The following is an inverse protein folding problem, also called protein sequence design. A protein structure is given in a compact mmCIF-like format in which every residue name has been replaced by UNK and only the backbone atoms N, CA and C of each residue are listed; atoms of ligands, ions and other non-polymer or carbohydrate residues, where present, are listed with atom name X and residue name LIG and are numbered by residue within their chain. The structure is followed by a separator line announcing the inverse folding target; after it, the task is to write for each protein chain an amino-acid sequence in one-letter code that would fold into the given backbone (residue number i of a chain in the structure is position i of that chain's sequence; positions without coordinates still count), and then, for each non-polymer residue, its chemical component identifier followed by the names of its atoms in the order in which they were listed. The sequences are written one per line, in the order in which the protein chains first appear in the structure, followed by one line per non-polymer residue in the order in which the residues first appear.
data_IF_911183962838
#
_entry.id   IF_911183962838
#
_cell.length_a   1.000
_cell.length_b   1.000
_cell.length_c   1.000
_cell.angle_alpha   90.00
_cell.angle_beta   90.00
_cell.angle_gamma   90.00
#
_symmetry.space_group_name_H-M   'P 1'
#
loop_
_entity.id
_entity.type
_entity.pdbx_description
1 polymer ?
#
# COMPACT_ATOMS: atom_id res chain seq x y z
N UNK A 1 5.34 -21.87 16.68
CA UNK A 1 6.08 -22.74 16.50
C UNK A 1 7.76 -21.79 16.51
N UNK A 2 8.63 -22.24 17.58
CA UNK A 2 10.48 -21.60 16.98
C UNK A 2 10.73 -21.99 15.68
N UNK A 3 10.76 -20.76 15.19
CA UNK A 3 11.40 -21.12 13.60
C UNK A 3 12.50 -21.90 13.87
N UNK A 4 12.05 -23.06 12.84
CA UNK A 4 12.72 -24.30 11.86
C UNK A 4 14.31 -22.95 12.25
N UNK A 5 15.53 -24.05 11.68
CA UNK A 5 17.00 -23.89 12.21
C UNK A 5 16.93 -23.41 10.32
N UNK A 6 17.26 -21.90 9.87
CA UNK A 6 17.08 -21.46 8.92
C UNK A 6 18.65 -22.53 8.21
N UNK A 7 18.20 -23.18 6.88
CA UNK A 7 18.97 -23.57 5.71
C UNK A 7 20.44 -22.42 5.81
N UNK A 8 21.13 -23.38 6.33
CA UNK A 8 23.03 -23.37 6.05
C UNK A 8 23.22 -22.74 4.56
N UNK A 9 22.29 -22.90 4.00
CA UNK A 9 22.42 -23.19 2.08
C UNK A 9 22.08 -21.54 1.59
N UNK A 10 21.22 -20.81 2.56
CA UNK A 10 20.76 -19.32 2.31
C UNK A 10 21.63 -18.52 2.35
N UNK A 11 22.03 -17.78 1.80
CA UNK A 11 22.61 -16.42 1.63
C UNK A 11 21.78 -15.91 2.99
N UNK A 12 22.57 -15.37 3.78
CA UNK A 12 22.64 -13.95 4.97
C UNK A 12 22.64 -13.25 4.70
N UNK A 13 22.21 -11.78 4.43
CA UNK A 13 22.56 -10.39 4.43
C UNK A 13 21.74 -9.27 5.43
N UNK A 14 22.66 -8.58 5.62
CA UNK A 14 22.42 -7.46 6.59
C UNK A 14 21.66 -6.36 6.31
N UNK A 15 21.23 -6.30 4.92
CA UNK A 15 20.99 -5.17 4.25
C UNK A 15 19.51 -4.75 4.75
N UNK A 16 19.29 -3.72 5.42
CA UNK A 16 17.93 -3.01 5.79
C UNK A 16 17.42 -2.35 4.21
N UNK A 17 16.12 -2.89 3.80
CA UNK A 17 15.58 -2.72 2.49
C UNK A 17 14.50 -1.21 2.51
N UNK A 18 14.09 -0.80 4.15
CA UNK A 18 13.71 0.32 4.59
C UNK A 18 14.45 1.25 5.08
N UNK A 19 15.88 1.05 4.59
CA UNK A 19 16.30 2.72 4.96
C UNK A 19 16.89 3.52 4.06
N UNK A 20 16.72 4.38 3.99
CA UNK A 20 17.03 6.11 3.39
C UNK A 20 17.51 5.77 2.00
N UNK A 21 18.87 4.56 2.49
CA UNK A 21 19.76 5.00 1.81
C UNK A 21 19.27 3.75 0.46
N UNK A 22 18.94 3.01 0.86
CA UNK A 22 17.46 1.96 0.22
C UNK A 22 16.57 2.74 -0.84
N UNK A 23 16.05 3.62 0.18
CA UNK A 23 14.62 3.96 -0.67
C UNK A 23 14.89 5.24 -2.01
N UNK A 24 16.15 5.64 -1.81
CA UNK A 24 16.51 6.63 -3.02
C UNK A 24 17.53 6.08 -4.01
N UNK A 25 18.19 5.00 -3.56
CA UNK A 25 18.77 4.07 -4.99
C UNK A 25 18.63 2.60 -4.63
N UNK A 26 17.44 1.87 -4.75
CA UNK A 26 17.32 0.40 -4.41
C UNK A 26 18.20 -0.66 -5.14
N UNK A 27 18.35 -0.07 -6.58
CA UNK A 27 18.77 -1.05 -7.62
C UNK A 27 20.04 -1.58 -7.17
N UNK A 28 20.88 -1.24 -6.80
CA UNK A 28 22.19 -1.93 -6.30
C UNK A 28 22.38 -2.67 -5.32
N UNK A 29 21.19 -2.56 -4.59
CA UNK A 29 20.91 -3.39 -3.05
C UNK A 29 19.78 -4.91 -4.26
N UNK A 30 18.96 -4.20 -4.98
CA UNK A 30 18.46 -5.37 -5.55
C UNK A 30 19.59 -6.33 -6.66
N UNK A 31 20.49 -5.92 -6.90
CA UNK A 31 21.99 -6.27 -7.56
C UNK A 31 22.07 -7.47 -6.54
N UNK A 32 22.59 -6.71 -5.93
CA UNK A 32 23.31 -7.26 -4.62
C UNK A 32 22.48 -9.22 -3.96
N UNK A 33 21.52 -8.85 -3.96
CA UNK A 33 20.21 -9.65 -3.49
C UNK A 33 20.06 -10.79 -4.63
N UNK A 34 19.87 -10.55 -5.84
CA UNK A 34 19.72 -11.17 -6.89
C UNK A 34 21.04 -11.91 -7.01
N UNK A 35 22.00 -11.31 -7.27
CA UNK A 35 23.76 -12.25 -7.41
C UNK A 35 23.69 -13.27 -5.87
N UNK A 36 23.54 -12.65 -4.79
CA UNK A 36 23.87 -13.98 -3.97
C UNK A 36 22.91 -15.11 -3.43
N UNK A 37 21.78 -15.14 -4.31
CA UNK A 37 20.50 -16.27 -4.62
C UNK A 37 19.61 -16.16 -5.62
N UNK A 38 18.74 -17.34 -5.21
CA UNK A 38 17.62 -16.75 -5.74
C UNK A 38 16.40 -16.60 -4.81
N UNK A 39 16.85 -17.17 -3.46
CA UNK A 39 16.32 -16.83 -2.19
C UNK A 39 16.97 -16.77 -1.22
N UNK A 40 16.97 -14.91 -0.41
CA UNK A 40 18.24 -14.92 0.65
C UNK A 40 17.62 -14.50 2.20
N UNK A 41 17.78 -14.95 3.12
CA UNK A 41 17.45 -14.59 4.21
C UNK A 41 18.02 -12.99 4.87
N UNK A 42 16.91 -11.62 5.45
CA UNK A 42 17.34 -10.81 5.28
C UNK A 42 17.25 -10.96 7.13
N UNK A 43 18.57 -10.98 7.69
CA UNK A 43 18.83 -10.98 8.89
C UNK A 43 17.82 -10.11 9.87
N UNK A 44 18.35 -8.71 9.24
CA UNK A 44 17.62 -7.55 10.07
C UNK A 44 16.27 -7.87 10.64
N UNK A 45 14.93 -8.34 9.66
CA UNK A 45 13.85 -8.43 10.24
C UNK A 45 13.63 -10.26 10.11
N UNK A 46 14.21 -11.05 9.87
CA UNK A 46 14.34 -11.86 10.17
C UNK A 46 13.30 -12.76 9.20
N UNK A 47 12.99 -12.35 8.05
CA UNK A 47 12.28 -12.68 6.48
C UNK A 47 13.09 -13.57 5.90
N UNK A 48 12.73 -14.20 4.70
CA UNK A 48 12.82 -14.79 3.66
C UNK A 48 12.75 -13.74 2.54
N UNK A 49 13.33 -13.18 1.57
CA UNK A 49 13.32 -12.58 0.17
C UNK A 49 13.63 -13.53 -1.04
N UNK A 50 13.14 -12.90 -2.00
CA UNK A 50 13.08 -13.39 -3.20
C UNK A 50 12.97 -12.40 -4.32
N UNK A 51 14.06 -11.90 -4.73
CA UNK A 51 14.47 -11.10 -6.20
C UNK A 51 14.73 -10.89 -7.10
N UNK A 52 14.19 -12.05 -7.31
CA UNK A 52 14.60 -12.59 -8.97
C UNK A 52 13.48 -13.05 -9.33
N UNK A 53 13.49 -12.57 -11.24
CA UNK A 53 11.82 -12.72 -11.52
C UNK A 53 11.27 -14.14 -11.30
N UNK A 54 11.68 -15.42 -11.74
CA UNK A 54 11.09 -16.63 -11.63
C UNK A 54 10.83 -16.62 -10.40
N UNK A 55 11.42 -16.46 -9.33
CA UNK A 55 11.18 -16.86 -8.03
C UNK A 55 9.66 -16.01 -7.32
N UNK A 56 9.90 -14.86 -7.92
CA UNK A 56 8.63 -13.84 -7.93
C UNK A 56 7.36 -14.42 -8.45
N UNK A 57 7.57 -15.13 -9.97
CA UNK A 57 6.51 -15.29 -10.53
C UNK A 57 5.83 -17.08 -9.91
N UNK A 58 6.91 -17.86 -9.13
CA UNK A 58 6.25 -18.42 -8.29
C UNK A 58 5.90 -18.20 -7.07
N UNK A 59 5.99 -17.42 -6.09
CA UNK A 59 5.67 -17.15 -5.09
C UNK A 59 4.18 -16.38 -5.28
N UNK A 60 3.95 -15.65 -6.20
CA UNK A 60 2.68 -14.78 -6.75
C UNK A 60 2.17 -15.69 -7.44
N UNK A 61 2.08 -16.67 -7.86
CA UNK A 61 1.18 -17.64 -8.48
C UNK A 61 0.90 -19.20 -7.58
N UNK A 62 1.65 -19.26 -6.47
CA UNK A 62 1.15 -20.41 -5.29
C UNK A 62 0.55 -19.63 -4.28
N UNK A 63 -0.34 -19.20 -3.97
CA UNK A 63 -1.15 -18.46 -3.32
C UNK A 63 -1.58 -19.97 -1.99
N UNK A 64 -1.95 -21.30 -2.00
CA UNK A 64 -1.73 -21.90 -1.25
C UNK A 64 -0.71 -22.06 -0.42
N UNK A 65 1.13 -22.05 -0.58
CA UNK A 65 1.75 -21.90 0.22
C UNK A 65 2.39 -20.62 0.76
N UNK A 66 2.19 -19.21 -0.35
CA UNK A 66 2.14 -18.24 -0.26
C UNK A 66 1.02 -17.47 0.35
N UNK A 67 0.56 -17.69 1.44
CA UNK A 67 -0.62 -17.01 1.90
C UNK A 67 -0.96 -15.22 1.97
N UNK A 68 -1.68 -14.86 1.85
CA UNK A 68 -2.47 -13.38 1.95
C UNK A 68 -2.78 -13.05 3.65
N UNK A 69 -3.21 -14.46 3.69
CA UNK A 69 -4.29 -14.10 5.06
C UNK A 69 -3.78 -14.02 6.58
N UNK A 70 -2.26 -13.99 6.45
CA UNK A 70 -1.17 -13.63 7.83
C UNK A 70 -0.73 -11.92 7.83
N UNK A 71 -1.33 -11.51 6.30
CA UNK A 71 -0.80 -10.25 6.20
C UNK A 71 0.24 -10.24 4.74
N UNK A 72 0.42 -8.77 3.99
CA UNK A 72 1.12 -8.52 3.35
C UNK A 72 2.39 -7.93 3.67
N UNK A 73 2.67 -7.46 4.42
CA UNK A 73 3.55 -6.70 5.62
C UNK A 73 4.74 -7.35 6.10
N UNK A 74 5.07 -6.68 6.88
CA UNK A 74 6.47 -7.41 8.18
C UNK A 74 5.49 -7.67 9.59
N UNK A 75 4.40 -7.30 9.78
CA UNK A 75 3.26 -7.49 10.12
C UNK A 75 2.60 -9.29 10.15
N UNK A 76 2.51 -10.04 11.22
CA UNK A 76 2.16 -11.76 10.70
C UNK A 76 0.56 -11.15 12.13
N UNK A 77 -0.54 -11.37 11.35
CA UNK A 77 -1.87 -10.98 11.81
C UNK A 77 -2.38 -12.77 12.74
N UNK A 78 -1.96 -13.58 12.31
CA UNK A 78 -1.82 -14.73 13.02
C UNK A 78 -1.10 -15.07 14.28
N UNK A 79 -0.87 -13.92 14.61
CA UNK A 79 0.12 -13.62 15.93
C UNK A 79 -0.30 -12.86 16.70
N UNK A 80 -0.26 -12.42 17.64
CA UNK A 80 -1.15 -11.40 19.04
C UNK A 80 0.02 -10.54 18.72
N UNK A 81 0.55 -9.66 18.08
CA UNK A 81 0.90 -8.90 17.91
C UNK A 81 0.83 -7.04 17.83
N UNK A 82 1.08 -6.55 19.08
CA UNK A 82 0.19 -5.30 19.39
C UNK A 82 0.91 -4.54 18.46
N UNK A 83 0.14 -3.83 17.72
CA UNK A 83 0.41 -3.00 16.47
C UNK A 83 1.83 -1.99 16.52
N UNK A 84 1.62 -1.43 17.91
CA UNK A 84 3.08 -0.64 18.41
C UNK A 84 3.01 -1.15 19.44
N UNK A 85 3.67 -1.31 20.77
CA UNK A 85 3.76 -1.24 21.87
C UNK A 85 5.51 -1.16 22.68
N UNK A 86 5.87 0.26 21.98
CA UNK A 86 7.00 0.98 21.74
C UNK A 86 6.94 2.62 22.79
N UNK A 87 7.84 2.84 23.62
CA UNK A 87 7.68 4.54 24.14
C UNK A 87 7.15 5.31 23.30
N UNK A 88 7.91 5.23 21.90
CA UNK A 88 7.67 6.29 20.62
C UNK A 88 6.15 6.24 20.55
N UNK A 89 5.01 5.10 20.57
CA UNK A 89 3.83 4.94 20.19
C UNK A 89 2.96 5.54 21.79
N UNK A 90 3.38 5.50 22.53
CA UNK A 90 2.59 6.00 24.26
C UNK A 90 1.50 7.08 24.09
N UNK A 91 2.26 8.24 23.37
CA UNK A 91 1.35 9.39 22.77
C UNK A 91 0.10 9.19 22.06
N UNK A 92 0.21 8.06 21.09
CA UNK A 92 -0.95 7.80 20.11
C UNK A 92 -1.67 6.89 20.38
N UNK A 93 -1.76 5.81 21.08
CA UNK A 93 -2.75 5.03 21.46
C UNK A 93 -3.80 5.35 22.09
N UNK A 94 -4.63 6.37 22.57
CA UNK A 94 -5.82 6.79 22.35
C UNK A 94 -5.94 7.55 21.38
N UNK A 95 -5.79 7.74 20.52
CA UNK A 95 -6.15 8.42 18.83
C UNK A 95 -6.57 6.89 18.20
N UNK A 96 -8.08 7.56 17.27
CA UNK A 96 -8.51 6.08 16.91
C UNK A 96 -7.77 6.50 15.89
N UNK A 97 -7.01 5.24 15.64
CA UNK A 97 -5.49 4.65 14.74
C UNK A 97 -6.24 3.22 14.40
N UNK A 98 -4.97 2.75 13.11
CA UNK A 98 -5.25 1.79 12.82
C UNK A 98 -6.37 0.42 13.30
N UNK A 99 -6.55 0.14 13.85
CA UNK A 99 -7.71 -1.27 14.15
C UNK A 99 -9.31 -0.69 14.13
N UNK A 100 -9.20 0.31 13.36
CA UNK A 100 -10.53 0.60 12.84
C UNK A 100 -11.02 -0.37 11.56
N UNK A 101 -12.71 -0.62 12.16
CA UNK A 101 -12.92 -1.80 11.35
C UNK A 101 -13.12 -1.22 9.57
N UNK A 102 -12.75 -0.13 9.21
CA UNK A 102 -12.33 0.24 8.08
C UNK A 102 -11.21 0.21 7.08
N UNK A 103 -10.00 0.34 8.66
CA UNK A 103 -8.61 0.06 8.00
C UNK A 103 -8.39 -1.77 8.00
N UNK A 104 -9.42 -2.63 8.94
CA UNK A 104 -9.41 -3.78 8.66
C UNK A 104 -10.14 -4.56 7.58
N UNK A 105 -10.99 -3.82 6.84
CA UNK A 105 -11.74 -3.85 5.72
C UNK A 105 -11.11 -3.44 4.21
N UNK A 106 -10.23 -2.36 4.35
CA UNK A 106 -9.12 -2.13 3.25
C UNK A 106 -8.22 -3.11 3.08
N UNK A 107 -7.44 -3.92 4.75
CA UNK A 107 -6.49 -4.92 4.23
C UNK A 107 -7.26 -6.39 3.99
N UNK A 108 -8.59 -6.71 4.41
CA UNK A 108 -9.42 -7.35 4.35
C UNK A 108 -9.20 -7.65 2.49
N UNK A 109 -9.95 -6.45 1.42
CA UNK A 109 -10.16 -6.16 0.53
C UNK A 109 -8.61 -6.60 -0.60
N UNK A 110 -7.64 -6.76 0.45
CA UNK A 110 -5.93 -7.72 -0.22
C UNK A 110 -6.14 -9.06 0.27
N UNK A 111 -6.66 -9.52 0.93
CA UNK A 111 -6.49 -10.82 1.16
C UNK A 111 -7.63 -11.53 0.30
N UNK A 112 -6.54 -11.68 -1.01
CA UNK A 112 -6.96 -12.15 -2.07
C UNK A 112 -7.18 -14.23 -2.18
N UNK A 113 -7.37 -14.52 -0.77
CA UNK A 113 -7.34 -15.84 -0.94
C UNK A 113 -8.33 -17.00 -0.88
N UNK A 114 -8.17 -17.45 -2.09
CA UNK A 114 -9.48 -18.38 -1.92
C UNK A 114 -10.20 -19.35 -0.87
N UNK A 115 -11.26 -19.30 0.09
CA UNK A 115 -12.67 -19.05 -0.68
C UNK A 115 -13.41 -17.88 -0.56
N UNK A 116 -12.43 -17.25 0.51
CA UNK A 116 -13.25 -15.86 1.04
C UNK A 116 -13.03 -14.63 0.28
N UNK A 117 -12.23 -14.88 -0.66
CA UNK A 117 -12.10 -13.20 -1.39
C UNK A 117 -13.08 -13.04 -2.41
N UNK A 118 -14.12 -14.28 -2.71
CA UNK A 118 -14.70 -14.24 -4.17
C UNK A 118 -15.98 -12.98 -3.98
N UNK A 119 -16.48 -12.45 -2.93
CA UNK A 119 -17.06 -11.52 -2.57
C UNK A 119 -16.59 -9.97 -3.20
N UNK A 120 -15.88 -9.60 -2.27
CA UNK A 120 -15.07 -8.31 -2.56
C UNK A 120 -14.04 -8.39 -4.19
N UNK A 121 -13.35 -8.99 -4.08
CA UNK A 121 -12.86 -9.28 -5.88
C UNK A 121 -14.14 -9.29 -6.78
N UNK A 122 -14.68 -9.96 -6.82
CA UNK A 122 -16.10 -9.82 -7.49
C UNK A 122 -16.87 -8.13 -7.46
N UNK A 123 -16.88 -7.58 -6.63
CA UNK A 123 -16.74 -5.75 -7.00
C UNK A 123 -16.51 -4.99 -7.30
N UNK A 124 -14.66 -5.28 -7.30
CA UNK A 124 -13.91 -4.60 -7.48
C UNK A 124 -13.91 -4.84 -9.23
N UNK A 125 -14.00 -6.46 -9.51
CA UNK A 125 -13.97 -6.36 -10.86
C UNK A 125 -14.72 -5.78 -12.00
N UNK A 126 -16.05 -5.79 -11.07
CA UNK A 126 -16.89 -5.06 -11.92
C UNK A 126 -16.39 -3.21 -12.25
N UNK A 127 -15.86 -2.69 -11.38
CA UNK A 127 -15.68 -1.38 -11.64
C UNK A 127 -14.45 -1.14 -12.97
N UNK A 128 -13.72 -2.14 -13.07
CA UNK A 128 -13.20 -2.53 -13.91
C UNK A 128 -12.80 -3.59 -15.23
N UNK A 129 -13.91 -3.64 -15.61
CA UNK A 129 -14.57 -4.44 -16.88
C UNK A 129 -14.39 -3.25 -18.15
N UNK A 130 -14.11 -4.52 -19.42
CA UNK A 130 -13.74 -3.66 -20.44
C UNK A 130 -14.43 -2.53 -20.77
N UNK A 131 -15.90 -2.69 -20.23
CA UNK A 131 -17.11 -1.89 -20.67
C UNK A 131 -17.23 -0.50 -19.92
N UNK A 132 -16.95 -0.91 -18.43
CA UNK A 132 -16.71 0.19 -17.55
C UNK A 132 -15.32 1.04 -18.18
N UNK A 133 -14.11 -0.03 -18.08
CA UNK A 133 -13.01 1.20 -18.66
C UNK A 133 -13.05 2.08 -20.22
N UNK A 134 -14.27 1.78 -21.12
CA UNK A 134 -14.15 2.02 -22.15
C UNK A 134 -15.30 3.62 -21.54
N UNK A 135 -16.09 3.25 -20.77
CA UNK A 135 -16.60 4.43 -20.32
C UNK A 135 -15.67 5.67 -19.96
N UNK A 136 -14.91 5.22 -18.66
CA UNK A 136 -14.07 6.23 -18.35
C UNK A 136 -13.18 6.41 -19.29
N UNK A 137 -13.06 6.37 -20.69
CA UNK A 137 -12.09 6.75 -21.37
C UNK A 137 -12.05 8.43 -21.65
N UNK A 138 -13.68 9.00 -21.93
CA UNK A 138 -13.68 9.94 -22.30
C UNK A 138 -13.36 10.97 -21.14
N UNK A 139 -14.12 10.59 -20.00
CA UNK A 139 -13.79 11.75 -18.79
C UNK A 139 -12.19 11.86 -18.73
N UNK A 140 -12.05 10.30 -18.66
CA UNK A 140 -10.14 10.56 -18.26
C UNK A 140 -9.06 11.49 -18.98
N UNK A 141 -9.49 11.48 -20.60
CA UNK A 141 -9.21 12.41 -21.31
C UNK A 141 -9.01 13.46 -21.06
N UNK A 142 -10.35 13.77 -20.85
CA UNK A 142 -10.44 15.38 -20.95
C UNK A 142 -10.13 15.52 -19.58
N UNK A 143 -9.73 15.02 -18.47
CA UNK A 143 -9.18 15.30 -17.45
C UNK A 143 -7.88 15.82 -17.32
N UNK A 144 -7.02 14.71 -17.73
CA UNK A 144 -5.86 14.94 -18.37
C UNK A 144 -5.85 16.18 -19.22
N UNK A 145 -6.07 15.97 -20.43
CA UNK A 145 -6.29 17.70 -21.15
C UNK A 145 -6.02 18.82 -20.58
N UNK A 146 -7.07 18.60 -19.91
CA UNK A 146 -7.10 20.39 -18.83
C UNK A 146 -6.15 20.54 -17.85
N UNK A 147 -5.87 19.42 -17.34
CA UNK A 147 -4.25 19.23 -16.48
C UNK A 147 -3.34 19.76 -17.21
N UNK A 148 -2.83 19.01 -18.49
CA UNK A 148 -2.24 19.54 -19.12
C UNK A 148 -2.07 20.81 -19.79
N UNK A 149 -3.22 21.60 -20.22
CA UNK A 149 -3.36 22.84 -20.70
C UNK A 149 -2.85 23.63 -19.68
N UNK A 150 -3.22 23.54 -18.47
CA UNK A 150 -2.71 24.71 -16.95
C UNK A 150 -1.24 24.03 -16.82
N UNK A 151 -1.06 23.27 -16.49
CA UNK A 151 0.85 23.12 -16.35
C UNK A 151 1.53 23.30 -17.66
N UNK A 152 1.08 23.44 -18.84
CA UNK A 152 1.68 23.83 -20.03
C UNK A 152 1.51 25.84 -19.80
N UNK A 153 0.36 26.30 -19.67
CA UNK A 153 0.32 27.53 -19.15
C UNK A 153 1.28 28.16 -18.16
N UNK A 154 1.35 27.15 -17.46
CA UNK A 154 2.28 28.09 -15.82
C UNK A 154 4.13 28.17 -16.19
N UNK A 155 4.12 27.15 -17.74
CA UNK A 155 5.23 27.04 -17.72
C UNK A 155 6.91 26.14 -16.97
N UNK A 156 6.62 26.63 -15.87
CA UNK A 156 6.82 25.78 -14.75
C UNK A 156 6.39 25.24 -13.65
N UNK A 157 6.54 24.11 -13.49
CA UNK A 157 5.34 23.05 -12.11
C UNK A 157 5.83 22.23 -11.89
N UNK A 158 5.70 21.81 -10.39
CA UNK A 158 5.72 20.63 -9.96
C UNK A 158 5.46 19.26 -10.39
N UNK A 159 5.70 18.03 -10.93
CA UNK A 159 5.34 17.52 -11.97
C UNK A 159 4.48 16.74 -10.78
N UNK A 160 4.81 16.18 -9.60
CA UNK A 160 4.53 15.13 -8.74
C UNK A 160 3.09 15.86 -8.63
N UNK A 161 2.94 17.19 -7.89
CA UNK A 161 1.86 17.71 -7.30
C UNK A 161 0.62 18.29 -7.92
N UNK A 162 1.24 18.52 -9.29
CA UNK A 162 0.37 19.33 -9.81
C UNK A 162 -0.19 19.01 -11.87
N UNK A 163 0.50 17.74 -11.35
CA UNK A 163 0.32 17.04 -12.63
C UNK A 163 -0.05 15.33 -12.32
N UNK A 164 0.92 14.51 -11.38
CA UNK A 164 0.61 13.36 -11.38
C UNK A 164 -0.86 12.91 -9.93
N UNK A 165 -0.43 14.11 -8.83
CA UNK A 165 -1.02 13.78 -7.85
C UNK A 165 -2.77 14.48 -8.30
N UNK A 166 -2.87 15.37 -9.01
CA UNK A 166 -3.84 16.17 -9.49
C UNK A 166 -4.92 15.22 -10.44
N UNK A 167 -3.70 14.51 -11.69
CA UNK A 167 -4.68 13.42 -12.05
C UNK A 167 -5.61 12.12 -11.78
N UNK A 168 -4.11 11.23 -10.97
CA UNK A 168 -4.91 10.26 -10.15
C UNK A 168 -5.84 10.80 -9.35
N UNK A 169 -5.39 11.73 -8.28
CA UNK A 169 -6.85 11.73 -7.28
C UNK A 169 -8.21 12.46 -7.98
N UNK A 170 -7.76 13.19 -9.04
CA UNK A 170 -9.49 13.47 -9.41
C UNK A 170 -9.93 12.41 -10.40
N UNK A 171 -9.29 12.01 -11.16
CA UNK A 171 -9.84 10.70 -11.76
C UNK A 171 -10.17 9.44 -11.15
N UNK A 172 -9.54 8.89 -10.18
CA UNK A 172 -10.01 8.00 -9.30
C UNK A 172 -11.47 8.04 -8.40
N UNK A 173 -11.27 9.45 -7.82
CA UNK A 173 -12.26 10.04 -7.20
C UNK A 173 -13.71 10.52 -7.80
N UNK A 174 -13.79 11.26 -8.71
CA UNK A 174 -14.83 11.42 -10.05
C UNK A 174 -14.88 9.65 -10.29
N UNK A 175 -14.38 9.08 -10.93
CA UNK A 175 -14.74 7.41 -11.19
C UNK A 175 -15.41 6.86 -10.22
N UNK A 176 -15.12 7.39 -8.74
CA UNK A 176 -16.02 6.51 -7.71
C UNK A 176 -16.80 7.44 -6.65
N UNK A 177 -17.43 8.64 -7.07
CA UNK A 177 -18.33 9.43 -6.72
C UNK A 177 -17.82 9.93 -5.41
N UNK A 178 -16.50 9.68 -5.00
CA UNK A 178 -15.86 10.90 -3.98
C UNK A 178 -16.36 12.03 -3.85
N UNK A 179 -16.59 12.77 -3.38
CA UNK A 179 -16.61 14.10 -2.95
C UNK A 179 -15.64 14.69 -3.37
N UNK A 180 -15.47 16.15 -3.85
CA UNK A 180 -14.09 16.99 -4.42
C UNK A 180 -13.22 17.46 -3.08
N UNK A 181 -14.53 17.86 -2.11
CA UNK A 181 -14.05 18.65 -1.00
C UNK A 181 -12.63 17.50 0.04
N UNK A 182 -11.99 17.45 0.27
CA UNK A 182 -11.20 16.89 0.91
C UNK A 182 -10.16 15.61 0.41
N UNK A 183 -10.94 15.85 -0.58
CA UNK A 183 -9.60 14.33 -1.86
C UNK A 183 -8.07 14.49 -1.32
N UNK A 184 -7.14 15.71 -0.73
CA UNK A 184 -6.17 15.98 -0.25
C UNK A 184 -5.86 14.64 1.01
N UNK A 185 -6.84 13.97 1.55
CA UNK A 185 -6.88 13.14 2.72
C UNK A 185 -6.09 11.65 2.22
N UNK A 186 -6.94 11.73 1.01
CA UNK A 186 -6.63 10.31 0.21
C UNK A 186 -4.98 10.04 0.66
N UNK A 187 -4.16 10.77 0.90
CA UNK A 187 -2.49 11.17 0.21
C UNK A 187 -2.28 10.62 1.85
N UNK A 188 -2.34 11.48 2.74
CA UNK A 188 -2.08 11.10 4.18
C UNK A 188 -2.71 9.63 4.53
N UNK A 189 -3.43 9.72 4.27
CA UNK A 189 -4.71 8.23 4.34
C UNK A 189 -3.56 6.86 3.64
N UNK A 190 -3.19 7.13 2.51
CA UNK A 190 -2.46 6.22 1.14
C UNK A 190 -1.03 5.86 1.71
N UNK A 191 -0.53 6.99 2.33
CA UNK A 191 0.60 6.81 2.94
C UNK A 191 1.01 6.32 4.30
N UNK A 192 0.36 6.19 5.32
CA UNK A 192 -0.01 5.73 6.66
C UNK A 192 -0.63 4.27 5.99
N UNK A 193 -1.29 3.84 5.29
CA UNK A 193 -1.66 2.76 4.97
C UNK A 193 -0.92 1.78 4.40
N UNK A 194 0.21 2.23 3.37
CA UNK A 194 1.49 1.56 3.10
C UNK A 194 2.55 1.75 3.87
N UNK A 195 2.65 2.42 4.89
CA UNK A 195 4.24 2.61 5.86
C UNK A 195 3.52 1.65 7.01
N UNK A 196 1.93 1.54 7.30
CA UNK A 196 1.95 0.64 8.21
C UNK A 196 2.13 -0.84 8.33
N UNK A 197 2.64 -1.46 6.60
CA UNK A 197 2.56 -2.88 6.29
C UNK A 197 4.15 -2.40 6.59
N UNK A 198 5.61 -1.79 6.70
CA UNK A 198 6.55 -1.53 7.54
C UNK A 198 7.15 -1.58 8.82
N UNK A 199 8.24 -1.70 8.92
CA UNK A 199 8.75 -1.37 10.03
C UNK A 199 7.93 -0.41 11.26
N UNK A 200 7.79 -0.57 12.48
CA UNK A 200 7.50 0.58 13.37
C UNK A 200 8.41 1.69 13.21
N UNK A 201 9.04 2.34 12.65
CA UNK A 201 10.19 3.33 12.61
C UNK A 201 9.41 4.60 12.41
N UNK A 202 10.46 5.75 12.53
CA UNK A 202 9.73 7.09 12.18
C UNK A 202 8.87 7.62 11.49
N UNK A 203 9.51 6.96 9.89
CA UNK A 203 8.13 7.01 8.74
C UNK A 203 7.03 6.27 9.12
N UNK A 204 7.03 5.27 9.82
CA UNK A 204 5.55 4.73 10.65
C UNK A 204 4.58 5.69 11.37
N UNK A 205 5.75 6.24 12.22
CA UNK A 205 5.10 6.81 13.45
C UNK A 205 4.22 8.23 12.89
N UNK A 206 5.42 8.97 12.10
CA UNK A 206 5.17 10.63 11.75
C UNK A 206 3.90 10.37 10.23
N UNK A 207 3.49 8.92 9.68
CA UNK A 207 2.61 8.65 8.83
C UNK A 207 0.87 8.94 9.41
N UNK A 208 1.28 7.87 10.71
CA UNK A 208 0.13 7.83 11.56
C UNK A 208 -0.64 9.12 11.95
N UNK A 209 0.66 9.82 12.76
CA UNK A 209 0.30 11.76 13.19
C UNK A 209 -0.63 12.18 12.18
N UNK A 210 0.30 12.30 10.84
CA UNK A 210 -0.51 12.78 9.87
C UNK A 210 -1.46 12.60 9.01
N UNK A 211 -2.12 11.61 9.27
CA UNK A 211 -2.84 10.70 8.45
C UNK A 211 -4.74 10.70 9.61
N UNK A 212 -4.33 11.55 10.87
CA UNK A 212 -5.18 11.50 11.72
C UNK A 212 -6.98 12.20 11.27
N UNK A 213 -6.64 13.45 10.64
CA UNK A 213 -7.94 13.97 9.85
C UNK A 213 -7.89 12.95 8.57
N UNK A 214 -7.38 12.26 8.32
CA UNK A 214 -7.73 11.85 7.13
C UNK A 214 -8.40 10.99 7.32
N UNK A 215 -8.21 10.23 8.20
CA UNK A 215 -8.66 8.72 8.84
C UNK A 215 -10.18 8.81 8.83
N UNK A 216 -10.75 9.74 9.70
CA UNK A 216 -12.16 10.74 9.74
C UNK A 216 -12.56 11.11 8.69
N UNK A 217 -12.18 12.02 7.45
CA UNK A 217 -13.02 11.92 6.50
C UNK A 217 -13.00 10.42 5.38
N UNK A 218 -12.45 10.33 5.63
CA UNK A 218 -12.59 8.72 4.67
C UNK A 218 -13.57 7.57 5.32
N UNK A 219 -13.75 7.87 6.37
CA UNK A 219 -14.87 7.08 7.16
C UNK A 219 -16.33 8.20 6.64
N UNK A 220 -16.02 9.00 6.53
CA UNK A 220 -17.23 10.04 6.27
C UNK A 220 -17.90 9.78 4.62
N UNK A 221 -16.75 9.76 3.85
CA UNK A 221 -17.20 10.27 2.59
C UNK A 221 -17.32 8.36 1.79
N UNK A 222 -16.99 7.50 2.47
CA UNK A 222 -17.62 6.24 2.19
C UNK A 222 -18.69 5.94 2.78
N UNK A 223 -19.34 6.68 3.25
CA UNK A 223 -20.80 6.83 3.61
C UNK A 223 -21.85 6.45 2.35
N UNK A 224 -22.77 5.93 2.15
CA UNK A 224 -23.36 5.64 0.94
C UNK A 224 -23.92 7.05 0.57
N UNK A 225 -24.80 8.35 1.47
CA UNK A 225 -24.90 9.31 1.35
C UNK A 225 -24.17 10.31 0.89
N UNK A 226 -22.71 9.71 0.95
CA UNK A 226 -21.77 10.77 0.52
C UNK A 226 -21.16 10.41 -0.69
N UNK A 227 -21.59 8.91 -1.49
CA UNK A 227 -20.73 8.88 -2.59
C UNK A 227 -21.95 8.98 -3.47
N UNK A 228 -21.49 9.85 -4.79
CA UNK A 228 -22.12 9.70 -5.67
C UNK A 228 -22.82 8.71 -6.46
N UNK A 229 -24.04 8.95 -7.01
CA UNK A 229 -24.88 7.48 -7.70
C UNK A 229 -23.79 6.50 -8.68
#
# INVERSE_FOLDING_TARGET
MAPSAIDSSVPRLELDHYAEDFLADPYPFYAEMRDAGPVVWLTRYGIYAVTRFDEVQAVLGDWETFTTNRGFGLTDFGVDTPLVDTPEYAPFKDQPGMDTEGMRLLLDGFRADPPESGAGRRILTRLVTPAAVRALRQPFTRGAEEIVERVLAAGSFDAARELSDAYVLNMLCDATGLPEQGREHLFAYGDMAMNTSGPRDRRYLDSIERAVPAVSWVEWACKRENIAP
#
